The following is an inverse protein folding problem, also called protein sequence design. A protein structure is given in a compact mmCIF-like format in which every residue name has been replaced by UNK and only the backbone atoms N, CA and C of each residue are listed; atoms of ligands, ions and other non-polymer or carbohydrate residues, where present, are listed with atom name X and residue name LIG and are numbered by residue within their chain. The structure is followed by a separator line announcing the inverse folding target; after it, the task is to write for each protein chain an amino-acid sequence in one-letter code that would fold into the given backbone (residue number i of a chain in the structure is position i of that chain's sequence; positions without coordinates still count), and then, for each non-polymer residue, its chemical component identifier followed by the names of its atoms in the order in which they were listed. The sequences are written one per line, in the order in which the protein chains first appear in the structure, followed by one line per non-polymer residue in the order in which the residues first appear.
data_IF_863395180702
#
_entry.id   IF_863395180702
#
_cell.length_a   1.000
_cell.length_b   1.000
_cell.length_c   1.000
_cell.angle_alpha   90.00
_cell.angle_beta   90.00
_cell.angle_gamma   90.00
#
_symmetry.space_group_name_H-M   'P 1'
#
loop_
_entity.id
_entity.type
_entity.pdbx_description
1 polymer ?
#
# COMPACT_ATOMS: atom_id res chain seq x y z
N UNK A 1 13.06 9.01 23.29
CA UNK A 1 12.78 9.48 22.50
C UNK A 1 13.22 10.51 21.98
N UNK A 2 13.86 10.87 20.90
CA UNK A 2 14.28 11.80 19.87
C UNK A 2 13.29 12.04 18.46
N UNK A 3 13.16 13.40 18.63
CA UNK A 3 12.67 14.37 17.81
C UNK A 3 14.17 15.27 16.52
N UNK A 4 13.89 14.85 15.35
CA UNK A 4 14.65 15.58 14.86
C UNK A 4 14.04 17.01 14.10
N UNK A 5 15.15 17.75 13.69
CA UNK A 5 14.67 18.96 13.27
C UNK A 5 13.35 19.11 12.12
N UNK A 6 12.52 20.03 12.70
CA UNK A 6 11.10 20.17 11.69
C UNK A 6 10.24 18.85 11.91
N UNK A 7 10.55 18.40 13.03
CA UNK A 7 9.28 17.39 13.59
C UNK A 7 8.18 18.09 13.73
N UNK A 8 7.14 18.14 13.37
CA UNK A 8 6.01 18.39 14.03
C UNK A 8 4.84 17.24 14.56
N UNK A 9 4.59 17.40 16.14
CA UNK A 9 3.82 16.96 16.59
C UNK A 9 2.42 17.49 17.22
N UNK A 10 1.42 16.55 16.96
CA UNK A 10 0.29 17.47 17.40
C UNK A 10 -0.42 18.47 16.73
N UNK A 11 0.26 18.23 15.58
CA UNK A 11 -1.23 18.91 14.56
C UNK A 11 -2.08 18.33 14.18
N UNK A 12 -3.55 19.60 13.88
CA UNK A 12 -4.78 18.70 13.87
C UNK A 12 -4.90 18.16 12.31
N UNK A 13 -5.52 16.68 12.45
CA UNK A 13 -5.95 15.84 11.61
C UNK A 13 -6.03 16.16 10.44
N UNK A 14 -6.54 15.56 9.60
CA UNK A 14 -7.32 16.40 8.35
C UNK A 14 -8.45 15.79 7.93
N UNK A 15 -9.86 16.46 9.30
CA UNK A 15 -11.08 15.66 8.99
C UNK A 15 -12.02 17.35 9.08
N UNK A 16 -12.77 16.72 7.81
CA UNK A 16 -13.96 17.88 7.22
C UNK A 16 -14.65 17.16 6.77
N UNK A 17 -16.38 17.83 7.02
CA UNK A 17 -17.56 17.65 6.60
C UNK A 17 -18.07 18.38 5.58
N UNK A 18 -18.51 17.80 4.64
CA UNK A 18 -19.70 19.02 3.83
C UNK A 18 -20.73 19.38 4.31
N UNK A 19 -21.03 20.61 4.45
CA UNK A 19 -22.19 21.61 4.93
C UNK A 19 -22.47 22.27 3.73
N UNK A 20 -23.56 22.39 3.31
CA UNK A 20 -24.32 23.68 2.47
C UNK A 20 -22.92 23.60 1.13
N UNK A 21 -22.41 22.94 0.55
CA UNK A 21 -21.29 23.13 -0.58
C UNK A 21 -19.94 23.44 0.07
N UNK A 22 -19.85 23.31 1.07
CA UNK A 22 -18.63 24.09 1.91
C UNK A 22 -18.08 22.94 2.88
N UNK A 23 -16.57 22.82 2.64
CA UNK A 23 -15.68 21.77 3.77
C UNK A 23 -15.49 22.41 4.95
N UNK A 24 -16.05 21.81 6.12
CA UNK A 24 -16.06 22.46 7.51
C UNK A 24 -15.64 22.05 8.16
N UNK A 25 -14.49 22.31 9.24
CA UNK A 25 -13.21 21.52 9.62
C UNK A 25 -13.85 20.89 10.79
N UNK A 26 -13.42 19.43 10.84
CA UNK A 26 -13.69 19.15 12.52
C UNK A 26 -12.67 19.20 12.97
N UNK A 27 -13.43 19.48 14.40
CA UNK A 27 -12.48 19.90 15.72
C UNK A 27 -11.29 18.42 16.05
N UNK A 28 -10.33 18.57 16.33
CA UNK A 28 -8.69 17.45 16.09
C UNK A 28 -8.62 17.77 18.28
N UNK A 29 -9.26 17.06 18.91
CA UNK A 29 -9.48 16.96 20.35
C UNK A 29 -8.19 15.79 21.03
N UNK A 30 -8.18 15.22 20.16
CA UNK A 30 -7.08 14.31 21.34
C UNK A 30 -5.65 14.71 21.06
N UNK A 31 -4.89 13.14 21.43
CA UNK A 31 -3.78 13.79 21.92
C UNK A 31 -2.15 13.24 20.50
N UNK A 32 -1.30 12.92 20.65
CA UNK A 32 -0.36 11.65 20.06
C UNK A 32 0.38 11.94 21.14
N UNK A 33 0.32 10.50 21.22
CA UNK A 33 1.46 9.32 22.24
C UNK A 33 2.50 9.08 21.65
N UNK A 34 3.91 8.73 22.26
CA UNK A 34 5.15 8.79 21.97
C UNK A 34 5.66 7.84 23.14
N UNK A 35 6.27 6.58 22.71
CA UNK A 35 6.71 5.25 23.53
C UNK A 35 8.26 5.91 23.69
N UNK A 36 8.60 5.34 24.86
CA UNK A 36 10.48 5.18 24.95
C UNK A 36 11.20 4.58 23.89
N UNK A 37 12.58 4.81 23.36
CA UNK A 37 13.00 4.85 22.37
C UNK A 37 12.45 5.17 20.60
N UNK A 38 11.26 5.95 20.75
CA UNK A 38 11.52 5.88 19.34
C UNK A 38 12.15 7.04 19.07
N UNK A 39 12.16 7.21 17.81
CA UNK A 39 12.56 8.32 16.97
C UNK A 39 12.24 8.44 15.63
N UNK A 40 11.91 10.03 15.83
CA UNK A 40 11.19 10.65 14.34
C UNK A 40 12.19 11.52 13.93
N UNK A 41 11.84 10.97 12.48
CA UNK A 41 12.96 12.09 11.68
C UNK A 41 12.64 13.61 10.84
N UNK A 42 13.48 13.97 10.31
CA UNK A 42 13.52 15.36 10.10
C UNK A 42 12.25 15.88 9.00
N UNK A 43 11.22 17.11 9.67
CA UNK A 43 10.24 17.51 8.85
C UNK A 43 8.74 16.09 9.03
N UNK A 44 9.25 15.37 9.57
CA UNK A 44 8.04 14.20 9.78
C UNK A 44 6.92 14.87 10.64
N UNK A 45 5.40 14.47 10.03
CA UNK A 45 4.17 15.33 11.10
C UNK A 45 3.85 14.24 11.26
N UNK A 46 3.02 14.15 12.57
CA UNK A 46 2.23 13.16 13.30
C UNK A 46 0.97 14.02 13.77
N UNK A 47 -0.07 13.25 13.03
CA UNK A 47 -1.14 14.31 14.03
C UNK A 47 -1.78 13.92 14.99
N UNK A 48 -2.50 14.15 15.36
CA UNK A 48 -3.42 13.89 16.82
C UNK A 48 -4.39 13.35 16.54
N UNK A 49 -5.02 12.87 17.30
CA UNK A 49 -6.26 11.89 17.25
C UNK A 49 -7.22 13.30 17.13
N UNK A 50 -8.55 12.15 16.11
CA UNK A 50 -10.15 13.53 16.64
C UNK A 50 -10.43 13.63 18.10
N UNK A 51 -10.32 12.38 19.06
CA UNK A 51 -11.13 12.24 20.14
C UNK A 51 -9.95 11.56 21.09
N UNK A 52 -9.46 10.22 20.57
CA UNK A 52 -8.50 9.37 21.58
C UNK A 52 -6.67 9.70 21.36
N UNK A 53 -6.10 9.07 20.76
CA UNK A 53 -4.65 9.62 20.32
C UNK A 53 -4.21 8.85 19.41
N UNK A 54 -3.26 9.22 18.48
CA UNK A 54 -2.01 8.72 17.64
C UNK A 54 -1.69 8.10 18.18
N UNK A 55 -0.71 7.36 18.56
CA UNK A 55 0.51 6.51 19.06
C UNK A 55 1.99 5.53 18.41
N UNK A 56 2.54 6.06 18.64
CA UNK A 56 3.85 5.62 18.06
C UNK A 56 4.97 4.96 19.31
N UNK A 57 5.21 3.30 18.86
CA UNK A 57 4.89 2.33 19.97
C UNK A 57 6.63 2.59 20.18
N UNK A 58 7.03 1.79 20.93
CA UNK A 58 8.12 1.68 21.74
C UNK A 58 9.21 1.41 20.72
N UNK A 59 10.35 2.16 20.06
CA UNK A 59 11.66 1.66 19.61
C UNK A 59 11.06 1.77 18.14
N UNK A 60 10.31 2.56 18.05
CA UNK A 60 9.61 2.68 16.60
C UNK A 60 10.72 3.49 16.08
N UNK A 61 11.30 3.67 14.46
CA UNK A 61 11.74 4.11 13.38
C UNK A 61 11.43 4.95 12.49
N UNK A 62 11.09 6.26 12.73
CA UNK A 62 10.47 7.38 11.64
C UNK A 62 11.24 8.02 10.73
N UNK A 63 11.67 7.72 9.84
CA UNK A 63 12.61 8.57 9.19
C UNK A 63 11.90 9.72 8.53
N UNK A 64 12.73 10.26 7.82
CA UNK A 64 12.56 11.66 6.84
C UNK A 64 11.10 12.03 6.53
N UNK A 65 10.69 13.07 6.53
CA UNK A 65 8.99 13.59 5.70
C UNK A 65 8.11 12.28 5.45
N UNK A 66 7.98 11.54 6.57
CA UNK A 66 6.83 10.68 6.55
C UNK A 66 5.42 11.37 7.73
N UNK A 67 4.14 11.02 6.81
CA UNK A 67 2.90 11.67 7.62
C UNK A 67 2.68 10.13 8.14
N UNK A 68 1.95 10.76 9.30
CA UNK A 68 1.32 9.81 9.99
C UNK A 68 -0.22 10.99 10.74
N UNK A 69 -1.11 10.28 10.18
CA UNK A 69 -2.29 10.45 9.95
C UNK A 69 -2.79 10.14 11.61
N UNK A 70 -3.82 10.90 11.67
CA UNK A 70 -4.87 11.04 12.72
C UNK A 70 -5.25 9.78 13.58
N UNK A 71 -5.54 8.92 14.40
CA UNK A 71 -5.70 8.04 14.93
C UNK A 71 -5.03 6.74 14.51
N UNK A 72 -3.99 7.06 13.80
CA UNK A 72 -2.91 6.08 13.67
C UNK A 72 -2.16 5.14 14.73
N UNK A 73 -1.96 3.86 14.65
CA UNK A 73 -1.54 3.01 15.67
C UNK A 73 0.01 2.65 15.23
N UNK A 74 1.26 3.02 15.57
CA UNK A 74 2.36 2.27 14.84
C UNK A 74 2.88 1.95 16.00
N UNK A 75 2.86 0.10 15.99
CA UNK A 75 3.20 -0.97 16.49
C UNK A 75 4.64 -0.87 17.39
N UNK A 76 5.14 -1.33 18.53
CA UNK A 76 6.84 -1.37 18.63
C UNK A 76 7.71 -1.78 17.54
N UNK A 77 9.25 -1.57 17.58
CA UNK A 77 9.91 -1.56 16.83
C UNK A 77 9.95 -1.53 15.16
N UNK A 78 8.80 -0.99 15.09
CA UNK A 78 8.48 -0.96 13.82
C UNK A 78 9.53 0.14 13.24
N UNK A 79 9.68 0.05 11.59
CA UNK A 79 10.47 1.04 10.93
C UNK A 79 9.82 1.45 9.54
N UNK A 80 9.66 2.94 9.77
CA UNK A 80 8.69 3.46 8.44
C UNK A 80 9.70 4.38 8.11
N UNK A 81 10.40 4.10 6.57
CA UNK A 81 11.34 4.62 5.66
C UNK A 81 10.77 5.70 5.04
N UNK A 82 11.72 6.95 4.76
CA UNK A 82 10.91 8.15 4.39
C UNK A 82 9.80 8.46 2.91
N UNK A 83 9.51 9.20 3.13
CA UNK A 83 8.29 10.16 2.34
C UNK A 83 7.10 9.18 1.81
N UNK A 84 7.25 8.14 3.31
CA UNK A 84 5.79 7.65 3.42
C UNK A 84 4.41 7.82 3.84
N UNK A 85 3.45 7.82 3.54
CA UNK A 85 1.98 8.14 4.56
C UNK A 85 1.18 6.90 4.94
N UNK A 86 0.96 7.42 5.96
CA UNK A 86 -0.41 6.18 6.84
C UNK A 86 -1.65 7.48 6.74
N UNK A 87 -2.38 6.96 6.05
CA UNK A 87 -4.25 7.66 6.55
C UNK A 87 -4.67 7.05 7.67
N UNK A 88 -5.39 7.74 8.09
CA UNK A 88 -5.96 7.97 9.26
C UNK A 88 -6.99 6.93 9.54
N UNK A 89 -6.27 6.73 10.73
CA UNK A 89 -7.22 5.24 11.43
C UNK A 89 -6.13 4.11 10.87
N UNK A 90 -5.17 4.36 10.62
CA UNK A 90 -4.46 2.81 10.27
C UNK A 90 -3.93 2.07 11.45
N UNK A 91 -3.52 0.58 10.96
CA UNK A 91 -2.81 0.76 12.74
C UNK A 91 -1.87 -0.91 12.18
N UNK A 92 -0.39 -0.60 12.75
CA UNK A 92 0.59 -1.27 12.43
C UNK A 92 0.73 -2.60 13.78
N UNK A 93 0.70 -3.97 13.75
CA UNK A 93 1.53 -4.85 14.91
C UNK A 93 2.83 -4.24 14.97
N UNK A 94 3.58 -5.08 15.59
CA UNK A 94 4.89 -4.91 15.81
C UNK A 94 5.64 -5.15 14.79
N UNK A 95 7.26 -5.12 14.76
CA UNK A 95 8.07 -5.04 13.85
C UNK A 95 7.56 -5.03 12.32
N UNK A 96 6.86 -3.96 11.73
CA UNK A 96 6.14 -3.83 10.62
C UNK A 96 7.46 -3.02 9.98
N UNK A 97 7.65 -3.40 8.68
CA UNK A 97 8.71 -2.64 7.76
C UNK A 97 7.80 -2.16 6.74
N UNK A 98 7.63 -0.40 6.55
CA UNK A 98 7.41 0.37 5.58
C UNK A 98 8.20 0.86 4.56
N UNK A 99 8.57 0.77 3.45
CA UNK A 99 10.10 1.05 2.96
C UNK A 99 9.26 2.55 2.51
N UNK A 100 10.11 2.97 1.55
CA UNK A 100 10.13 4.56 1.15
C UNK A 100 8.62 4.74 0.04
N UNK A 101 8.42 5.98 0.27
CA UNK A 101 7.31 6.42 -0.73
C UNK A 101 5.87 5.58 -0.87
N UNK A 102 6.21 4.63 0.44
CA UNK A 102 4.60 3.62 0.77
C UNK A 102 3.10 4.58 1.07
N UNK A 103 2.07 4.44 0.14
CA UNK A 103 1.48 5.15 0.94
C UNK A 103 -0.30 4.04 1.39
N UNK A 104 -0.91 4.32 2.45
CA UNK A 104 -1.98 3.52 3.10
C UNK A 104 -3.17 4.22 2.51
N UNK A 105 -4.46 3.24 2.34
CA UNK A 105 -5.70 4.24 2.49
C UNK A 105 -5.88 4.12 4.06
N UNK A 106 -6.91 4.80 4.81
CA UNK A 106 -7.83 4.66 6.17
C UNK A 106 -8.17 3.52 6.11
N UNK A 107 -7.95 3.35 8.13
CA UNK A 107 -8.65 2.15 8.25
C UNK A 107 -8.43 0.93 7.87
N UNK A 108 -6.57 0.43 7.55
CA UNK A 108 -6.70 -0.47 7.44
C UNK A 108 -5.28 -0.96 8.74
N UNK A 109 -5.31 -2.27 8.53
CA UNK A 109 -4.63 -2.98 9.63
C UNK A 109 -3.63 -3.88 9.04
N UNK A 110 -1.95 -3.76 9.92
CA UNK A 110 -0.88 -4.11 8.68
C UNK A 110 -0.84 -5.38 10.21
N UNK A 111 -1.02 -6.60 10.06
CA UNK A 111 -0.52 -7.24 11.06
C UNK A 111 1.29 -7.57 11.24
N UNK A 112 1.43 -8.02 12.43
CA UNK A 112 3.26 -8.30 13.23
C UNK A 112 4.26 -8.81 11.95
N UNK A 113 5.13 -7.72 11.75
CA UNK A 113 6.72 -8.46 10.93
C UNK A 113 5.86 -7.99 9.22
N UNK A 114 5.00 -7.36 8.70
CA UNK A 114 4.71 -7.27 7.59
C UNK A 114 5.83 -6.47 7.46
N UNK A 115 6.22 -6.51 5.94
CA UNK A 115 7.07 -5.75 5.11
C UNK A 115 6.29 -5.19 3.96
N UNK A 116 6.59 -4.41 3.58
CA UNK A 116 5.51 -3.39 2.86
C UNK A 116 7.17 -2.54 1.90
N UNK A 117 7.17 -2.67 0.23
CA UNK A 117 7.99 -2.61 -0.20
C UNK A 117 7.77 -1.01 -1.08
N UNK A 118 9.06 -0.81 -1.10
CA UNK A 118 8.94 0.73 -1.97
C UNK A 118 8.08 0.78 -2.95
N UNK A 119 7.07 2.43 -2.84
CA UNK A 119 6.34 2.38 -3.91
C UNK A 119 5.30 1.79 -4.13
N UNK A 120 4.70 1.57 -2.85
CA UNK A 120 3.52 0.14 -2.98
C UNK A 120 2.23 1.49 -2.10
N UNK A 121 0.87 0.99 -2.95
CA UNK A 121 0.15 1.51 -2.13
C UNK A 121 -0.53 0.21 -1.52
N UNK A 122 -0.79 0.57 -0.50
CA UNK A 122 -1.60 -0.35 0.33
C UNK A 122 -3.23 -0.27 0.58
N UNK A 123 -4.37 -0.91 -0.19
CA UNK A 123 -5.72 -0.50 -0.14
C UNK A 123 -6.47 -1.53 1.06
N UNK A 124 -5.94 -2.40 1.37
CA UNK A 124 -6.02 -3.57 2.51
C UNK A 124 -5.84 -4.09 3.26
N UNK A 125 -6.19 -4.44 4.16
CA UNK A 125 -5.45 -5.50 5.35
C UNK A 125 -4.99 -6.13 5.07
N UNK A 126 -2.98 -6.22 5.71
CA UNK A 126 -1.85 -7.19 4.94
C UNK A 126 -1.94 -8.04 6.94
N UNK A 127 -2.18 -9.54 6.22
CA UNK A 127 -1.67 -10.42 7.16
C UNK A 127 -0.54 -10.51 7.81
N UNK A 128 -0.34 -11.04 8.86
CA UNK A 128 1.13 -11.08 9.45
C UNK A 128 2.13 -11.36 9.07
N UNK A 129 3.36 -10.94 8.91
CA UNK A 129 4.48 -11.51 8.18
C UNK A 129 4.57 -11.84 6.73
N UNK A 130 3.51 -11.22 5.94
CA UNK A 130 3.48 -10.57 4.47
C UNK A 130 4.74 -9.86 4.32
N UNK A 131 5.00 -9.94 3.19
CA UNK A 131 5.71 -9.27 2.10
C UNK A 131 4.72 -8.53 0.99
N UNK A 132 4.85 -7.57 0.85
CA UNK A 132 3.57 -7.15 -0.26
C UNK A 132 4.15 -5.65 -1.23
N UNK A 133 4.42 -5.95 -2.40
CA UNK A 133 4.26 -5.20 -3.04
C UNK A 133 3.52 -4.58 -4.32
N UNK A 134 3.55 -3.61 -5.16
CA UNK A 134 3.03 -2.69 -6.35
C UNK A 134 1.96 -2.06 -5.82
N UNK A 135 0.91 -1.08 -6.93
CA UNK A 135 0.31 0.00 -6.64
C UNK A 135 -0.94 -1.18 -7.76
N UNK A 136 -2.17 -1.59 -6.84
CA UNK A 136 -1.71 -1.47 -5.58
C UNK A 136 -1.24 -2.66 -5.11
N UNK A 137 -0.99 -2.62 -3.76
CA UNK A 137 -0.02 -4.07 -3.40
C UNK A 137 -0.53 -4.87 -3.32
N UNK A 138 0.12 -6.19 -3.66
CA UNK A 138 0.11 -7.13 -3.83
C UNK A 138 0.85 -8.29 -3.26
N UNK A 139 0.60 -9.55 -2.71
CA UNK A 139 2.40 -10.38 -1.88
C UNK A 139 3.06 -10.73 -3.26
N UNK A 140 4.40 -10.45 -2.64
CA UNK A 140 5.57 -9.92 -3.71
C UNK A 140 5.22 -11.50 -4.77
N UNK A 141 5.30 -12.85 -4.18
CA UNK A 141 5.16 -13.83 -5.11
C UNK A 141 3.99 -13.42 -6.57
N UNK A 142 2.92 -13.02 -6.36
CA UNK A 142 2.31 -13.01 -6.85
C UNK A 142 2.29 -11.72 -8.09
N UNK A 143 2.76 -11.13 -7.21
CA UNK A 143 3.40 -9.10 -8.36
C UNK A 143 4.48 -9.65 -9.25
N UNK A 144 5.75 -10.57 -8.30
CA UNK A 144 6.73 -10.65 -9.42
C UNK A 144 5.86 -11.75 -10.68
N UNK A 145 5.16 -12.51 -10.37
CA UNK A 145 4.77 -13.64 -11.43
C UNK A 145 4.08 -12.76 -12.45
N UNK A 146 3.28 -12.10 -11.73
CA UNK A 146 2.32 -10.87 -12.59
C UNK A 146 3.03 -10.20 -13.86
N UNK A 147 4.37 -9.72 -12.97
CA UNK A 147 5.38 -8.92 -13.98
C UNK A 147 6.32 -9.49 -14.75
N UNK A 148 6.32 -10.78 -14.66
CA UNK A 148 7.29 -11.93 -15.51
C UNK A 148 6.01 -11.72 -16.63
N UNK A 149 4.34 -12.06 -16.66
CA UNK A 149 4.06 -12.37 -17.56
C UNK A 149 3.80 -11.38 -18.35
N UNK A 150 3.47 -10.19 -18.00
CA UNK A 150 3.67 -8.79 -18.91
C UNK A 150 4.64 -8.77 -19.67
N UNK A 151 6.26 -9.15 -19.20
CA UNK A 151 7.28 -8.78 -19.87
C UNK A 151 7.16 -10.21 -20.88
N UNK A 152 6.22 -11.48 -20.78
CA UNK A 152 6.42 -12.27 -21.85
C UNK A 152 5.08 -11.52 -23.17
N UNK A 153 4.09 -10.63 -22.65
CA UNK A 153 3.18 -10.82 -23.60
C UNK A 153 3.81 -10.12 -24.87
N UNK A 154 4.67 -9.23 -25.34
CA UNK A 154 4.96 -9.08 -26.97
C UNK A 154 5.56 -10.70 -28.03
N UNK A 155 6.06 -11.50 -26.93
CA UNK A 155 6.24 -13.05 -27.60
C UNK A 155 5.31 -13.69 -27.48
N UNK A 156 3.89 -13.65 -27.00
CA UNK A 156 2.88 -14.11 -26.87
C UNK A 156 1.81 -13.91 -28.46
N UNK A 157 2.03 -12.43 -28.11
CA UNK A 157 1.26 -11.79 -29.51
C UNK A 157 2.04 -11.83 -30.76
N UNK A 158 3.13 -12.05 -30.94
CA UNK A 158 4.38 -12.90 -32.17
C UNK A 158 3.52 -14.00 -32.21
N UNK A 159 3.42 -15.21 -31.45
CA UNK A 159 3.23 -16.73 -31.59
C UNK A 159 1.23 -16.47 -31.67
N UNK A 160 0.38 -16.23 -31.19
CA UNK A 160 -1.07 -15.75 -31.71
C UNK A 160 -0.61 -15.30 -32.96
N UNK A 161 -0.14 -14.59 -34.01
CA UNK A 161 -0.67 -13.91 -35.01
C UNK A 161 -0.31 -14.91 -36.15
N UNK A 162 1.30 -15.69 -35.69
CA UNK A 162 1.68 -17.00 -36.18
C UNK A 162 0.79 -17.94 -36.36
N UNK A 163 0.05 -18.43 -35.22
CA UNK A 163 -0.80 -19.30 -35.39
C UNK A 163 -2.16 -18.95 -35.78
N UNK A 164 -2.50 -17.96 -35.98
CA UNK A 164 -3.97 -17.13 -36.78
C UNK A 164 -3.83 -17.43 -38.50
N UNK A 165 -2.34 -16.70 -38.84
CA UNK A 165 -1.75 -17.09 -39.99
C UNK A 165 -2.07 -18.47 -40.63
N UNK A 166 -1.01 -19.37 -39.80
CA UNK A 166 -1.18 -21.15 -40.62
C UNK A 166 -2.81 -21.19 -40.05
N UNK A 167 -3.80 -21.28 -39.51
CA UNK A 167 -5.07 -21.21 -39.71
C UNK A 167 -6.09 -20.99 -40.72
N UNK A 168 -5.50 -19.69 -41.05
CA UNK A 168 -6.37 -18.96 -42.38
C UNK A 168 -5.54 -20.00 -43.75
N UNK A 169 -3.88 -20.43 -43.49
CA UNK A 169 -3.77 -21.22 -44.77
C UNK A 169 -3.74 -22.93 -45.17
N UNK A 170 -4.46 -22.83 -44.03
CA UNK A 170 -4.81 -24.23 -43.81
C UNK A 170 -6.35 -24.49 -44.78
N UNK A 171 -6.16 -26.06 -45.54
CA UNK A 171 -7.86 -26.16 -46.45
C UNK A 171 -8.74 -26.26 -45.36
N UNK A 172 -9.93 -25.48 -45.46
CA UNK A 172 -11.15 -26.42 -45.23
C UNK A 172 -11.26 -27.60 -45.35
N UNK A 173 -11.07 -28.76 -44.10
CA UNK A 173 -11.68 -29.65 -44.10
C UNK A 173 -13.05 -29.81 -44.11
N UNK A 174 -13.74 -30.04 -45.64
CA UNK A 174 -14.66 -30.00 -45.68
C UNK A 174 -15.45 -30.88 -47.18
N UNK A 175 -15.35 -31.62 -47.31
CA UNK A 175 -16.32 -32.74 -48.15
C UNK A 175 -16.35 -34.04 -48.04
N UNK A 176 -17.00 -34.57 -47.16
CA UNK A 176 -17.17 -35.74 -47.23
C UNK A 176 -17.94 -35.93 -48.63
N UNK A 177 -17.59 -36.46 -49.54
CA UNK A 177 -18.32 -36.57 -50.76
C UNK A 177 -19.21 -38.08 -50.25
N UNK A 178 -20.43 -37.89 -50.11
CA UNK A 178 -21.71 -38.96 -50.28
C UNK A 178 -21.47 -39.85 -51.32
N UNK A 179 -21.11 -40.92 -51.65
CA UNK A 179 -21.16 -41.71 -52.11
C UNK A 179 -22.37 -42.48 -52.39
N UNK A 180 -23.08 -42.20 -53.43
CA UNK A 180 -24.38 -42.87 -53.26
C UNK A 180 -23.88 -44.32 -54.02
N UNK A 181 -24.40 -45.28 -53.07
CA UNK A 181 -24.99 -46.53 -53.56
C UNK A 181 -25.87 -47.04 -54.67
N UNK A 182 -25.65 -47.28 -55.98
CA UNK A 182 -26.83 -47.77 -56.69
C UNK A 182 -27.44 -49.47 -56.04
#
# INVERSE_FOLDING_TARGET
VVLHAGAVVGADGFGYEMKEGKHVKIPQLGIVQIDDDAEIGANTTIDRGRFARTHIGEGAKIDNLVMIAHNCVVGPHSVIVAQSGLSGSTTTGHHVVIAGHVGTVGHLHLGDGVVITAKSGVTKDVPAGQTWRGAPARPIKEQMAMEAHIQQLPQLAKRLKALEEKKKSMPSSGSLKKTKKR
#
